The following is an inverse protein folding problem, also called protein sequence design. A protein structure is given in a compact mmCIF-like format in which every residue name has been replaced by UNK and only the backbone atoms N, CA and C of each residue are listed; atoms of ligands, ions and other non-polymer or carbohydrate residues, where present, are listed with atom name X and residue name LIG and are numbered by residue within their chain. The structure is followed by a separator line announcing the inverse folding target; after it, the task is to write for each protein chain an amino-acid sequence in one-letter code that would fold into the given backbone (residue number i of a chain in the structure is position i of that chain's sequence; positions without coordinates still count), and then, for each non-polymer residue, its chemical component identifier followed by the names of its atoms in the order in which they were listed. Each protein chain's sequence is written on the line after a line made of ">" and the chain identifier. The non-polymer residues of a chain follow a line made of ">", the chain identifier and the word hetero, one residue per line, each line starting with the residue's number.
data_IF_381248483839
#
_entry.id   IF_381248483839
#
_cell.length_a   1.000
_cell.length_b   1.000
_cell.length_c   1.000
_cell.angle_alpha   90.00
_cell.angle_beta   90.00
_cell.angle_gamma   90.00
#
_symmetry.space_group_name_H-M   'P 1'
#
loop_
_entity.id
_entity.type
_entity.pdbx_description
1 polymer ?
#
# COMPACT_ATOMS: atom_id res chain seq x y z
N UNK A 1 17.45 14.75 32.51
CA UNK A 1 17.55 13.37 31.40
C UNK A 1 16.53 12.32 31.47
N UNK A 2 15.77 12.53 30.81
CA UNK A 2 14.42 11.97 30.55
C UNK A 2 15.00 10.67 29.74
N UNK A 3 15.29 9.30 30.64
CA UNK A 3 15.05 8.19 29.75
C UNK A 3 13.68 7.69 29.13
N UNK A 4 13.87 7.56 27.47
CA UNK A 4 12.94 6.79 27.08
C UNK A 4 12.97 5.71 26.87
N UNK A 5 11.90 5.24 27.15
CA UNK A 5 11.92 3.52 27.08
C UNK A 5 11.73 3.28 25.31
N UNK A 6 12.45 2.39 25.14
CA UNK A 6 12.29 1.70 23.73
C UNK A 6 11.39 0.44 23.46
N UNK A 7 10.57 0.06 23.04
CA UNK A 7 10.17 -1.56 22.94
C UNK A 7 10.88 -1.43 21.38
N UNK A 8 10.77 -2.84 20.63
CA UNK A 8 10.79 -3.46 19.77
C UNK A 8 9.62 -4.18 19.47
N UNK A 9 9.45 -3.65 18.80
CA UNK A 9 7.75 -4.58 17.92
C UNK A 9 7.21 -4.82 17.14
N UNK A 10 6.89 -6.50 16.69
CA UNK A 10 6.98 -6.73 15.65
C UNK A 10 5.61 -6.04 14.51
N UNK A 11 5.11 -6.02 13.67
CA UNK A 11 4.42 -5.34 12.98
C UNK A 11 4.18 -6.56 12.02
N UNK A 12 3.50 -7.72 12.32
CA UNK A 12 3.27 -8.93 11.55
C UNK A 12 1.53 -8.58 10.95
N UNK A 13 1.31 -9.45 9.54
CA UNK A 13 -0.12 -8.65 9.04
C UNK A 13 -0.36 -9.99 7.81
N UNK A 14 -1.29 -10.34 7.94
CA UNK A 14 -1.69 -11.47 6.66
C UNK A 14 -2.92 -10.78 5.80
N UNK A 15 -2.30 -10.87 4.60
CA UNK A 15 -2.97 -10.25 3.36
C UNK A 15 -3.68 -11.12 2.74
N UNK A 16 -5.48 -11.59 2.64
CA UNK A 16 -5.44 -12.52 2.21
C UNK A 16 -5.72 -12.30 0.69
N UNK A 17 -5.72 -10.88 -0.09
CA UNK A 17 -5.80 -10.61 -1.46
C UNK A 17 -4.75 -10.74 -2.16
N UNK A 18 -4.85 -11.16 -3.68
CA UNK A 18 -3.80 -11.30 -4.20
C UNK A 18 -2.92 -9.89 -4.63
N UNK A 19 -1.94 -9.78 -4.15
CA UNK A 19 -0.58 -8.57 -4.46
C UNK A 19 -0.40 -8.45 -5.66
N UNK A 20 -0.05 -7.84 -6.37
CA UNK A 20 0.72 -7.33 -7.82
C UNK A 20 1.90 -7.37 -7.24
N UNK A 21 2.99 -7.94 -8.12
CA UNK A 21 4.53 -8.33 -7.87
C UNK A 21 4.92 -7.35 -7.73
N UNK A 22 4.30 -5.99 -7.61
CA UNK A 22 4.84 -4.05 -7.63
C UNK A 22 3.90 -4.15 -6.05
N UNK A 23 3.25 -4.38 -5.64
CA UNK A 23 2.66 -4.35 -4.88
C UNK A 23 3.57 -4.44 -3.26
N UNK A 24 3.47 -3.31 -2.31
CA UNK A 24 4.14 -3.33 -1.59
C UNK A 24 2.98 -2.94 0.18
N UNK A 25 3.07 -4.01 1.09
CA UNK A 25 2.59 -3.66 2.11
C UNK A 25 3.31 -2.74 2.80
N UNK A 26 2.65 -1.54 3.95
CA UNK A 26 3.39 -1.04 4.50
C UNK A 26 2.29 -0.30 6.03
N UNK A 27 3.52 -0.10 7.19
CA UNK A 27 2.62 0.49 8.51
C UNK A 27 2.62 1.99 9.03
N UNK A 28 2.02 2.15 9.03
CA UNK A 28 1.91 3.66 9.52
C UNK A 28 1.20 3.99 10.41
N UNK A 29 1.72 5.32 11.57
CA UNK A 29 1.10 5.43 12.66
C UNK A 29 1.31 6.61 13.65
N UNK A 30 0.65 6.85 14.79
CA UNK A 30 0.58 8.36 15.70
C UNK A 30 1.99 9.00 16.01
N UNK A 31 2.93 8.27 16.03
CA UNK A 31 4.28 8.31 16.15
C UNK A 31 5.53 8.57 14.85
N UNK A 32 6.67 9.21 15.51
CA UNK A 32 7.72 9.66 14.97
C UNK A 32 8.43 8.18 14.24
N UNK A 33 8.68 7.20 14.48
CA UNK A 33 8.47 6.14 13.97
C UNK A 33 8.34 5.18 13.48
N UNK A 34 6.89 5.67 13.62
CA UNK A 34 5.66 5.01 12.40
C UNK A 34 5.12 6.36 11.17
N UNK A 35 5.78 6.91 11.28
CA UNK A 35 5.99 8.10 10.25
C UNK A 35 4.88 9.31 10.43
N UNK A 36 4.13 9.15 11.30
CA UNK A 36 2.91 10.36 11.63
C UNK A 36 2.06 10.34 10.94
N UNK A 37 2.00 9.43 10.39
CA UNK A 37 0.60 9.36 9.42
C UNK A 37 0.85 9.96 8.17
N UNK A 38 2.16 10.10 8.01
CA UNK A 38 2.65 10.80 6.42
C UNK A 38 3.07 9.48 5.72
N UNK A 39 1.90 9.26 4.13
CA UNK A 39 2.12 8.28 3.22
C UNK A 39 3.55 8.37 2.71
N UNK A 40 4.21 9.65 3.21
CA UNK A 40 5.31 9.30 2.50
C UNK A 40 6.46 8.92 3.10
N UNK A 41 5.99 8.37 4.34
CA UNK A 41 6.90 8.07 5.51
C UNK A 41 6.63 6.64 6.50
N UNK A 42 5.36 5.95 5.56
CA UNK A 42 4.71 4.91 5.85
C UNK A 42 6.26 3.56 5.70
N UNK A 43 6.04 2.98 6.29
CA UNK A 43 7.27 2.14 6.44
C UNK A 43 7.14 0.68 5.86
N UNK A 44 7.74 0.43 4.96
CA UNK A 44 7.55 -1.27 3.87
C UNK A 44 8.01 -2.65 4.67
N UNK A 45 6.95 -3.31 4.54
CA UNK A 45 7.08 -4.54 5.57
C UNK A 45 7.79 -5.80 4.59
N UNK A 46 8.38 -6.54 5.21
CA UNK A 46 8.90 -7.60 3.95
C UNK A 46 7.92 -8.81 3.92
N UNK A 47 7.71 -9.45 2.88
CA UNK A 47 7.01 -10.71 2.79
C UNK A 47 8.10 -11.64 3.16
N UNK A 48 7.29 -12.36 4.44
CA UNK A 48 7.96 -13.31 4.77
C UNK A 48 7.35 -15.09 4.64
N UNK A 49 6.23 -15.12 4.45
CA UNK A 49 5.29 -16.24 3.79
C UNK A 49 4.57 -15.99 2.99
N UNK A 50 4.09 -17.61 2.31
CA UNK A 50 3.19 -17.28 1.84
C UNK A 50 2.61 -19.11 1.57
N UNK A 51 0.85 -18.79 2.21
CA UNK A 51 0.03 -19.65 2.67
C UNK A 51 -1.36 -19.59 1.82
N UNK A 52 -1.83 -20.59 2.10
CA UNK A 52 -2.89 -21.22 1.09
C UNK A 52 -4.17 -19.82 1.09
N UNK A 53 -3.90 -18.95 3.35
CA UNK A 53 -4.96 -18.25 2.98
C UNK A 53 -4.15 -16.97 2.87
N UNK A 54 -3.15 -16.78 2.13
CA UNK A 54 -2.63 -14.87 1.62
C UNK A 54 -1.26 -14.93 1.99
N UNK A 55 -0.23 -14.15 1.54
CA UNK A 55 0.47 -13.56 2.31
C UNK A 55 0.84 -12.96 3.27
N UNK A 56 1.95 -13.26 4.24
CA UNK A 56 1.86 -12.94 5.79
C UNK A 56 3.22 -11.86 5.26
N UNK A 57 3.48 -11.04 5.98
CA UNK A 57 3.98 -9.55 5.76
C UNK A 57 4.56 -9.53 7.31
N UNK A 58 5.69 -9.07 7.54
CA UNK A 58 6.50 -8.15 8.49
C UNK A 58 7.71 -7.06 8.59
N UNK A 59 7.53 -6.96 9.57
CA UNK A 59 8.76 -5.22 9.90
C UNK A 59 8.84 -5.46 11.82
N UNK A 60 9.57 -4.98 12.09
CA UNK A 60 10.52 -4.53 13.48
C UNK A 60 10.47 -3.46 13.31
N UNK A 61 9.65 -2.57 14.21
CA UNK A 61 10.13 -1.39 14.53
C UNK A 61 10.53 -0.85 16.02
N UNK A 62 11.55 -0.36 16.30
CA UNK A 62 11.64 0.51 18.03
C UNK A 62 10.61 1.93 17.76
N UNK A 63 10.15 1.47 19.17
CA UNK A 63 8.57 2.54 19.02
C UNK A 63 8.71 3.02 20.58
N UNK A 64 8.99 4.09 20.77
CA UNK A 64 9.45 5.14 21.99
C UNK A 64 8.18 4.83 22.71
N UNK A 65 8.33 4.08 23.96
CA UNK A 65 7.14 3.98 25.05
C UNK A 65 7.30 5.35 25.74
N UNK A 66 6.48 5.52 27.28
CA UNK A 66 4.99 4.20 27.03
C UNK A 66 3.62 5.16 26.50
N UNK A 67 3.84 5.78 25.47
CA UNK A 67 2.48 6.34 24.92
C UNK A 67 1.91 5.50 24.27
N UNK A 68 0.58 5.42 24.86
CA UNK A 68 -0.68 3.99 23.13
C UNK A 68 0.00 4.86 21.80
N UNK A 69 0.17 4.09 21.29
CA UNK A 69 0.72 4.53 19.94
C UNK A 69 -0.35 3.70 18.61
N UNK A 70 -1.11 3.97 17.78
CA UNK A 70 -2.19 3.76 17.13
C UNK A 70 -1.54 3.73 15.92
N UNK A 71 -1.47 2.56 14.63
CA UNK A 71 -0.90 2.54 13.66
C UNK A 71 -2.10 2.15 12.30
N UNK A 72 -1.99 1.84 11.04
CA UNK A 72 -2.58 1.22 9.90
C UNK A 72 -1.95 0.57 9.06
N UNK A 73 -2.34 -0.56 8.56
CA UNK A 73 -1.61 -1.07 7.40
C UNK A 73 -2.21 -0.43 5.85
N UNK A 74 -1.46 -0.47 4.79
CA UNK A 74 -1.45 0.27 3.73
C UNK A 74 -0.89 -0.69 2.62
N UNK A 75 -1.47 -0.84 1.87
CA UNK A 75 -0.94 -1.31 0.28
C UNK A 75 -1.06 -0.52 -0.61
N UNK A 76 0.38 -0.05 -1.34
CA UNK A 76 1.17 1.04 -2.17
C UNK A 76 1.83 -0.01 -3.00
N UNK A 77 1.96 0.76 -4.19
CA UNK A 77 3.11 0.71 -4.83
C UNK A 77 4.37 1.50 -4.88
N UNK A 78 5.42 1.46 -4.29
CA UNK A 78 6.53 2.16 -4.07
C UNK A 78 7.19 2.36 -5.30
N UNK A 79 6.91 4.04 -5.35
CA UNK A 79 8.02 4.39 -7.12
C UNK A 79 9.02 5.45 -5.93
N UNK A 80 10.27 5.10 -6.05
CA UNK A 80 11.44 5.57 -6.21
C UNK A 80 11.79 6.53 -7.05
N UNK A 81 12.27 7.86 -6.57
CA UNK A 81 12.51 8.80 -7.32
C UNK A 81 13.78 9.24 -6.59
N UNK A 82 14.89 10.02 -7.34
CA UNK A 82 16.17 10.20 -6.91
C UNK A 82 15.88 10.54 -5.22
N UNK A 83 15.57 11.53 -5.36
CA UNK A 83 15.44 11.92 -3.56
C UNK A 83 14.30 11.44 -2.48
N UNK A 84 13.15 11.14 -3.14
CA UNK A 84 12.05 10.99 -2.13
C UNK A 84 11.40 9.22 -2.65
N UNK A 85 10.48 8.79 -1.62
CA UNK A 85 9.78 8.25 -1.27
C UNK A 85 8.65 8.39 -1.51
N UNK A 86 7.90 8.30 -3.01
CA UNK A 86 6.37 7.91 -3.27
C UNK A 86 6.14 6.94 -3.45
N UNK A 87 4.84 7.14 -2.91
CA UNK A 87 3.64 6.07 -3.13
C UNK A 87 2.31 6.15 -3.93
N UNK A 88 1.84 5.37 -4.57
CA UNK A 88 0.49 5.05 -5.23
C UNK A 88 -0.01 4.08 -4.04
N UNK A 89 -1.01 4.89 -3.41
CA UNK A 89 -1.95 3.76 -2.83
C UNK A 89 -3.09 2.99 -3.37
N UNK A 90 -3.10 2.06 -3.08
CA UNK A 90 -3.82 0.68 -3.45
C UNK A 90 -5.18 0.86 -2.94
N UNK A 91 -4.37 0.58 -1.36
CA UNK A 91 -5.70 0.62 -0.29
C UNK A 91 -5.41 0.80 1.18
N UNK A 92 -6.11 1.66 1.79
CA UNK A 92 -5.93 1.67 3.13
C UNK A 92 -7.12 1.13 3.96
N UNK A 93 -6.71 0.75 4.97
CA UNK A 93 -7.58 0.40 6.42
C UNK A 93 -8.35 1.82 6.83
N UNK A 94 -9.43 1.53 6.67
CA UNK A 94 -10.56 2.73 6.45
C UNK A 94 -11.80 2.55 8.03
N UNK A 95 -11.46 1.17 8.82
CA UNK A 95 -12.33 1.53 9.58
C UNK A 95 -12.42 2.81 11.03
N UNK A 96 -13.21 3.14 11.64
CA UNK A 96 -13.61 4.10 12.44
C UNK A 96 -12.24 4.23 13.47
N UNK A 97 -11.88 3.31 14.58
CA UNK A 97 -10.76 3.24 15.45
C UNK A 97 -9.69 2.29 14.58
N UNK A 98 -8.55 3.20 14.63
CA UNK A 98 -6.69 2.92 14.32
C UNK A 98 -6.79 1.83 15.03
N UNK A 99 -5.52 0.72 14.61
CA UNK A 99 -5.59 -0.51 15.43
C UNK A 99 -4.11 0.52 16.80
N UNK A 100 -4.02 -0.54 17.75
CA UNK A 100 -3.45 0.70 18.48
C UNK A 100 -2.54 -0.77 19.51
N UNK A 101 -0.92 0.45 20.10
CA UNK A 101 -0.04 -0.29 20.99
C UNK A 101 -0.37 0.05 22.49
N UNK A 102 -0.14 -0.87 23.06
CA UNK A 102 -0.31 -0.02 25.13
C UNK A 102 0.96 -0.74 25.56
N UNK A 103 1.88 -0.16 26.18
CA UNK A 103 3.03 -0.10 26.51
C UNK A 103 2.54 -0.06 28.02
N UNK A 104 2.88 -1.30 28.87
CA UNK A 104 2.55 -0.91 30.19
C UNK A 104 4.06 -0.81 30.86
N UNK A 105 4.50 0.50 31.61
CA UNK A 105 5.83 0.82 32.23
C UNK A 105 5.79 -0.71 32.89
N UNK A 106 6.91 -1.08 32.79
CA UNK A 106 7.55 -2.12 33.59
C UNK A 106 8.53 -1.24 34.24
N UNK A 107 7.77 -1.60 35.82
CA UNK A 107 8.35 -1.18 37.07
C UNK A 107 10.00 -1.46 36.59
N UNK A 108 10.85 -0.56 37.51
CA UNK A 108 12.41 -0.27 36.99
C UNK A 108 13.11 -1.65 37.72
N UNK A 109 12.74 -2.72 37.49
CA UNK A 109 13.48 -4.01 37.60
C UNK A 109 13.71 -4.92 36.96
N UNK A 110 15.23 -5.29 36.96
CA UNK A 110 15.77 -5.40 35.83
C UNK A 110 15.98 -5.34 34.17
N UNK A 111 16.78 -5.01 33.95
CA UNK A 111 17.70 -4.40 32.53
C UNK A 111 17.97 -5.69 31.73
N UNK A 112 17.74 -6.79 32.05
CA UNK A 112 18.23 -8.13 32.23
C UNK A 112 17.37 -9.23 30.66
N UNK A 113 16.02 -8.79 30.42
CA UNK A 113 14.79 -9.38 29.88
C UNK A 113 14.61 -8.71 28.53
N UNK A 114 15.55 -10.17 27.73
CA UNK A 114 15.21 -10.53 26.34
C UNK A 114 13.52 -10.34 26.02
N UNK A 115 13.23 -9.73 26.41
CA UNK A 115 11.37 -9.46 26.21
C UNK A 115 11.05 -9.91 24.52
N UNK A 116 10.23 -11.34 24.59
CA UNK A 116 10.56 -11.59 23.35
C UNK A 116 9.27 -10.39 22.56
N UNK A 117 9.33 -10.37 21.52
CA UNK A 117 8.30 -9.48 20.21
C UNK A 117 6.66 -9.33 20.48
N UNK A 118 6.26 -8.94 21.23
CA UNK A 118 4.62 -8.59 20.88
C UNK A 118 4.43 -8.92 19.85
N UNK A 119 4.05 -10.01 19.49
CA UNK A 119 3.39 -10.85 18.48
C UNK A 119 2.08 -10.41 18.07
N UNK A 120 2.12 -9.23 17.31
CA UNK A 120 0.63 -8.59 16.75
C UNK A 120 0.16 -9.40 15.59
N UNK A 121 -0.38 -10.43 15.80
CA UNK A 121 -0.66 -10.98 14.08
C UNK A 121 -2.40 -10.49 13.65
N UNK A 122 -1.87 -9.63 12.90
CA UNK A 122 -2.89 -8.96 12.04
C UNK A 122 -3.44 -9.71 11.10
N UNK A 123 -5.25 -9.30 10.22
CA UNK A 123 -5.61 -9.80 9.43
C UNK A 123 -5.53 -8.47 8.48
N UNK A 124 -4.99 -7.78 7.14
CA UNK A 124 -5.00 -6.53 6.38
C UNK A 124 -6.36 -6.21 6.49
N UNK A 125 -6.82 -5.01 6.60
CA UNK A 125 -8.41 -4.55 6.34
C UNK A 125 -9.93 -5.26 8.12
N UNK A 126 -8.95 -6.08 8.03
CA UNK A 126 -9.73 -6.51 9.35
C UNK A 126 -9.24 -6.20 10.87
N UNK A 127 -10.55 -5.57 11.78
CA UNK A 127 -10.15 -5.29 13.03
C UNK A 127 -11.32 -5.26 13.73
N UNK A 128 -10.92 -5.71 14.98
CA UNK A 128 -12.46 -6.39 15.95
C UNK A 128 -13.89 -6.64 15.09
N UNK A 129 -13.28 -7.28 14.02
CA UNK A 129 -14.65 -8.23 13.35
C UNK A 129 -15.33 -7.40 12.59
N UNK A 130 -14.54 -5.97 12.21
CA UNK A 130 -14.84 -4.91 10.89
C UNK A 130 -14.06 -4.96 10.33
N UNK A 131 -14.19 -5.34 8.85
CA UNK A 131 -14.10 -5.51 7.47
C UNK A 131 -14.25 -4.15 6.79
N UNK A 132 -12.86 -3.67 6.81
CA UNK A 132 -12.76 -2.08 5.68
C UNK A 132 -11.93 -1.74 5.56
N UNK A 133 -12.06 -1.48 4.20
CA UNK A 133 -10.47 -1.30 3.01
C UNK A 133 -11.48 0.00 2.48
N UNK A 134 -10.77 1.12 1.99
CA UNK A 134 -10.69 1.89 0.49
C UNK A 134 -9.54 2.02 -0.32
N UNK A 135 -10.10 2.58 -1.48
CA UNK A 135 -8.79 2.97 -2.58
C UNK A 135 -8.20 4.03 -1.92
N UNK A 136 -7.13 4.03 -2.09
CA UNK A 136 -6.31 5.22 -2.00
C UNK A 136 -6.72 6.50 -3.10
N UNK A 137 -6.02 7.95 -2.43
CA UNK A 137 -6.17 9.18 -2.87
C UNK A 137 -4.49 9.05 -3.69
N UNK A 138 -4.48 9.63 -4.58
CA UNK A 138 -3.19 10.44 -4.91
C UNK A 138 -2.95 11.11 -3.73
N UNK A 139 -1.32 10.75 -3.59
CA UNK A 139 -0.79 11.23 -2.26
C UNK A 139 0.11 12.06 -2.74
N UNK A 140 0.72 12.29 -4.42
CA UNK A 140 1.39 13.35 -4.52
C UNK A 140 1.09 14.14 -5.77
N UNK A 141 2.05 14.86 -6.79
CA UNK A 141 1.91 15.63 -7.85
C UNK A 141 1.98 14.43 -8.53
N UNK A 142 1.05 13.53 -9.73
CA UNK A 142 1.38 12.70 -10.50
C UNK A 142 1.12 12.97 -11.96
N UNK A 143 2.06 13.07 -12.63
CA UNK A 143 1.81 13.84 -14.33
C UNK A 143 1.65 12.48 -15.42
N UNK A 144 0.52 12.16 -16.20
CA UNK A 144 0.88 11.22 -16.93
C UNK A 144 0.96 11.70 -18.27
N UNK A 145 2.12 12.29 -18.95
CA UNK A 145 2.62 12.85 -19.55
C UNK A 145 2.88 11.62 -21.54
N UNK A 146 1.67 11.93 -22.49
CA UNK A 146 1.81 11.36 -23.58
C UNK A 146 2.43 12.42 -24.30
N UNK A 147 3.86 11.75 -24.85
CA UNK A 147 4.47 12.50 -25.66
C UNK A 147 4.39 11.42 -27.16
N UNK A 148 3.80 12.26 -28.39
CA UNK A 148 4.30 11.76 -29.62
C UNK A 148 5.91 12.30 -30.35
N UNK A 149 6.62 11.34 -30.26
CA UNK A 149 8.00 11.41 -30.84
C UNK A 149 8.03 11.49 -33.03
N UNK A 150 8.44 12.76 -33.27
CA UNK A 150 8.23 12.47 -34.68
C UNK A 150 7.46 12.85 -35.58
N UNK A 151 7.12 12.08 -36.58
CA UNK A 151 6.14 11.62 -37.47
C UNK A 151 5.02 10.52 -36.61
N UNK A 152 4.74 10.28 -35.91
CA UNK A 152 4.44 9.13 -35.03
C UNK A 152 2.44 9.20 -35.14
N UNK A 153 2.57 10.67 -35.86
CA UNK A 153 0.58 10.27 -35.95
C UNK A 153 0.29 10.30 -37.95
N UNK A 154 0.50 9.43 -38.76
CA UNK A 154 0.10 9.44 -40.13
C UNK A 154 -1.66 9.18 -40.10
N UNK A 155 -1.79 10.10 -40.71
CA UNK A 155 -3.36 10.66 -41.14
C UNK A 155 -3.27 10.19 -42.98
N UNK A 156 -3.88 9.30 -42.97
CA UNK A 156 -3.64 7.88 -44.63
C UNK A 156 -5.05 8.79 -45.11
N UNK A 157 -6.53 9.15 -44.39
CA UNK A 157 -7.39 9.21 -45.19
C UNK A 157 -6.98 11.21 -45.50
N UNK A 158 -6.64 11.01 -47.01
CA UNK A 158 -6.39 12.42 -47.91
C UNK A 158 -7.48 13.67 -47.67
N UNK A 159 -8.78 13.29 -47.45
CA UNK A 159 -10.06 14.27 -46.34
C UNK A 159 -9.64 14.96 -45.35
N UNK A 160 -9.31 14.16 -44.68
CA UNK A 160 -8.66 14.77 -43.32
C UNK A 160 -7.15 15.51 -43.02
N UNK A 161 -6.15 15.71 -44.41
CA UNK A 161 -4.98 15.78 -43.68
C UNK A 161 -5.28 17.34 -43.43
N UNK A 162 -5.91 18.04 -44.22
CA UNK A 162 -6.41 19.84 -43.84
C UNK A 162 -7.06 20.03 -42.62
N UNK A 163 -7.54 19.44 -41.95
CA UNK A 163 -9.03 19.75 -40.91
C UNK A 163 -8.09 19.49 -39.83
N UNK A 164 -8.76 20.36 -38.81
CA UNK A 164 -7.96 20.39 -37.39
C UNK A 164 -8.63 18.70 -36.81
N UNK A 165 -7.93 17.99 -36.07
CA UNK A 165 -8.25 17.21 -35.29
C UNK A 165 -8.07 17.08 -33.78
N UNK A 166 -9.23 16.57 -32.94
CA UNK A 166 -8.95 16.45 -31.86
C UNK A 166 -9.04 14.94 -31.25
N UNK A 167 -7.41 14.49 -30.58
CA UNK A 167 -7.37 13.30 -29.89
C UNK A 167 -8.09 12.87 -28.79
N UNK A 168 -9.28 12.06 -28.70
CA UNK A 168 -9.62 12.09 -27.75
C UNK A 168 -9.38 10.28 -26.92
N UNK A 169 -8.31 10.94 -25.79
CA UNK A 169 -7.76 10.11 -25.31
C UNK A 169 -8.60 9.28 -23.67
N UNK A 170 -8.99 7.86 -23.87
CA UNK A 170 -9.45 7.31 -22.43
C UNK A 170 -8.95 6.29 -21.89
N UNK A 171 -8.77 6.34 -20.86
CA UNK A 171 -8.23 4.96 -20.10
C UNK A 171 -8.96 3.64 -20.37
N UNK A 172 -8.72 2.86 -20.61
CA UNK A 172 -9.46 1.35 -21.15
C UNK A 172 -9.15 0.60 -19.73
N UNK A 173 -9.74 -0.20 -19.35
CA UNK A 173 -9.92 -0.79 -18.47
C UNK A 173 -9.68 -2.33 -18.29
N UNK A 174 -8.53 -3.06 -19.30
CA UNK A 174 -7.97 -4.03 -19.73
C UNK A 174 -8.73 -5.39 -19.21
N UNK A 175 -9.41 -5.63 -18.01
CA UNK A 175 -9.78 -6.49 -17.31
C UNK A 175 -11.26 -6.70 -18.74
N UNK A 176 -11.77 -5.27 -18.46
CA UNK A 176 -13.34 -5.78 -19.51
C UNK A 176 -12.74 -6.44 -21.49
N UNK A 177 -11.61 -6.03 -21.79
CA UNK A 177 -11.25 -6.14 -22.77
C UNK A 177 -11.12 -8.22 -22.86
N UNK A 178 -10.32 -8.83 -21.68
CA UNK A 178 -10.37 -10.32 -21.49
C UNK A 178 -11.62 -11.04 -21.38
N UNK A 179 -12.21 -10.31 -20.82
CA UNK A 179 -13.83 -10.84 -20.48
C UNK A 179 -14.40 -10.96 -21.80
N UNK A 180 -14.25 -9.96 -22.68
CA UNK A 180 -14.83 -9.84 -23.97
C UNK A 180 -14.33 -10.58 -24.79
N UNK A 181 -13.35 -10.99 -25.46
CA UNK A 181 -12.53 -11.95 -25.91
C UNK A 181 -12.82 -13.14 -25.37
N UNK A 182 -12.71 -13.42 -24.45
CA UNK A 182 -13.39 -14.70 -23.98
C UNK A 182 -14.86 -15.41 -24.51
N UNK A 183 -15.67 -14.27 -24.08
CA UNK A 183 -16.74 -14.65 -24.75
C UNK A 183 -17.23 -14.98 -26.36
N UNK A 184 -16.55 -14.10 -26.83
CA UNK A 184 -16.26 -14.05 -28.84
C UNK A 184 -15.62 -15.29 -29.25
N UNK A 185 -14.64 -16.09 -28.35
CA UNK A 185 -14.44 -17.08 -29.00
C UNK A 185 -15.03 -18.67 -28.63
N UNK A 186 -15.80 -18.29 -27.39
CA UNK A 186 -16.88 -19.49 -27.63
C UNK A 186 -17.86 -19.57 -28.29
N UNK A 187 -18.36 -18.10 -28.64
CA UNK A 187 -19.39 -18.15 -29.82
C UNK A 187 -19.41 -18.40 -31.10
N UNK A 188 -17.54 -18.07 -31.53
CA UNK A 188 -16.96 -19.11 -32.61
C UNK A 188 -16.96 -20.34 -32.80
N UNK A 189 -17.20 -21.36 -32.13
CA UNK A 189 -16.72 -22.92 -31.25
C UNK A 189 -18.47 -23.51 -31.73
N UNK A 190 -19.56 -22.72 -31.86
CA UNK A 190 -20.94 -23.38 -31.88
C UNK A 190 -21.52 -23.72 -33.28
#
# INVERSE_FOLDING_TARGET
>A
MICRVIYEVEFRVLVKEKLSPSDSVLVTGSCEQLGEWTPNRCIPLTRIDRTEAGEIWSTNIKVNGPQRTFYRYVIAQIIRTDDDMNLIIKRWETFKEARYLIFNEIEKHDLTSTEQPQECFDVFGCYKNTVRTDIGWLTGQSEIQLRFHSNSLQIWSTNLRDKTLSLKVSPIDLKYQQENEEVTSESANQ
#
